data_IF_737775126404
#
_entry.id   IF_737775126404
#
_cell.length_a   1.000
_cell.length_b   1.000
_cell.length_c   1.000
_cell.angle_alpha   90.00
_cell.angle_beta   90.00
_cell.angle_gamma   90.00
#
_symmetry.space_group_name_H-M   'P 1'
#
loop_
_entity.id
_entity.type
_entity.pdbx_description
1 polymer ?
#
# COMPACT_ATOMS: atom_id res chain seq x y z
N UNK A 1 3.05 57.92 47.14
CA UNK A 1 2.54 57.33 46.14
C UNK A 1 3.70 57.10 44.81
N UNK A 2 4.41 56.25 44.09
CA UNK A 2 4.71 55.39 43.49
C UNK A 2 5.25 54.24 43.53
N UNK A 3 4.52 52.81 43.70
CA UNK A 3 5.56 51.64 43.79
C UNK A 3 5.40 51.16 42.39
N UNK A 4 6.87 51.30 41.62
CA UNK A 4 6.96 51.17 40.35
C UNK A 4 7.71 49.15 40.14
N UNK A 5 7.02 48.45 40.21
CA UNK A 5 7.88 47.05 39.77
C UNK A 5 8.40 46.56 38.80
N UNK A 6 9.84 46.99 38.59
CA UNK A 6 9.67 46.07 37.14
C UNK A 6 10.28 44.93 37.41
N UNK A 7 9.25 43.87 36.72
CA UNK A 7 9.37 42.88 36.32
C UNK A 7 10.45 42.19 34.96
N UNK A 8 11.44 41.63 34.86
CA UNK A 8 11.93 41.55 33.88
C UNK A 8 11.39 40.27 33.23
N UNK A 9 10.91 40.84 31.82
CA UNK A 9 10.75 39.48 31.08
C UNK A 9 11.76 38.96 30.38
N UNK A 10 11.12 37.30 30.85
CA UNK A 10 11.74 36.47 30.57
C UNK A 10 11.56 35.46 29.30
N UNK A 11 12.13 36.43 28.39
CA UNK A 11 11.97 35.43 27.11
C UNK A 11 12.11 33.98 27.05
N UNK A 12 11.05 33.46 26.79
CA UNK A 12 10.89 31.99 26.96
C UNK A 12 11.05 32.39 25.38
N UNK A 13 12.32 31.13 25.19
CA UNK A 13 12.04 30.48 23.34
C UNK A 13 10.95 29.42 23.40
N UNK A 14 9.49 29.69 23.24
CA UNK A 14 8.56 28.09 23.32
C UNK A 14 8.74 27.45 22.36
N UNK A 15 10.07 26.86 22.44
CA UNK A 15 9.84 25.64 21.75
C UNK A 15 9.01 25.11 21.46
N UNK A 16 7.90 25.08 20.73
CA UNK A 16 6.32 24.58 20.49
C UNK A 16 7.21 22.43 20.54
N UNK A 17 7.15 21.78 21.38
CA UNK A 17 6.78 20.70 21.51
C UNK A 17 5.39 20.49 21.18
N UNK A 18 5.17 20.42 20.30
CA UNK A 18 3.30 19.94 19.89
C UNK A 18 3.34 19.11 20.51
N UNK A 19 1.96 18.70 21.04
CA UNK A 19 1.78 16.69 21.77
C UNK A 19 2.04 15.65 20.08
N UNK A 20 2.55 14.36 20.71
CA UNK A 20 2.17 13.70 19.86
C UNK A 20 0.79 13.05 19.52
N UNK A 21 0.60 13.00 18.70
CA UNK A 21 -1.02 12.47 18.05
C UNK A 21 -0.42 11.64 17.00
N UNK A 22 -1.32 10.31 17.59
CA UNK A 22 -1.30 9.73 16.73
C UNK A 22 -2.12 9.68 15.05
N UNK A 23 -1.09 9.36 13.68
CA UNK A 23 -1.47 9.82 12.92
C UNK A 23 -2.58 11.28 12.18
N UNK A 24 -1.30 12.38 12.18
CA UNK A 24 -2.28 13.49 11.37
C UNK A 24 -2.15 12.91 9.81
N UNK A 25 -3.67 13.58 8.99
CA UNK A 25 -3.63 13.16 8.03
C UNK A 25 -3.48 14.76 7.06
N UNK A 26 -2.44 14.36 5.88
CA UNK A 26 -2.21 16.12 5.04
C UNK A 26 -3.42 15.81 4.12
N UNK A 27 -4.08 16.48 3.91
CA UNK A 27 -5.32 16.34 2.92
C UNK A 27 -4.59 17.77 1.57
N UNK A 28 -3.99 16.52 0.32
CA UNK A 28 -3.69 17.49 -0.65
C UNK A 28 -4.94 18.38 -1.65
N UNK A 29 -4.05 19.60 -2.27
CA UNK A 29 -5.30 20.24 -2.93
C UNK A 29 -5.70 19.51 -4.13
N UNK A 30 -5.41 18.28 -5.02
CA UNK A 30 -5.86 17.61 -5.57
C UNK A 30 -6.63 16.71 -5.01
N UNK A 31 -7.58 16.60 -4.06
CA UNK A 31 -8.06 15.87 -3.17
C UNK A 31 -7.81 14.70 -2.59
N UNK A 32 -6.49 14.34 -2.17
CA UNK A 32 -5.60 13.17 -1.68
C UNK A 32 -5.59 13.44 -0.34
N UNK A 33 -5.11 12.18 0.35
CA UNK A 33 -4.94 12.54 1.65
C UNK A 33 -3.77 11.31 2.22
N UNK A 34 -2.89 11.99 3.02
CA UNK A 34 -1.96 10.62 3.24
C UNK A 34 -1.81 11.31 5.50
N UNK A 35 -1.99 9.63 5.35
CA UNK A 35 -1.46 9.53 6.83
C UNK A 35 -0.88 9.49 7.19
N UNK A 36 0.12 10.65 8.35
CA UNK A 36 1.50 10.48 8.35
C UNK A 36 1.53 10.49 10.03
N UNK A 37 2.55 10.13 10.44
CA UNK A 37 3.16 9.97 12.13
C UNK A 37 3.86 11.28 12.54
N UNK A 38 4.53 11.99 11.16
CA UNK A 38 5.42 12.84 11.68
C UNK A 38 5.77 14.22 10.31
N UNK A 39 5.77 15.14 10.07
CA UNK A 39 6.19 15.82 8.86
C UNK A 39 7.76 17.01 9.23
N UNK A 40 7.99 16.96 8.31
CA UNK A 40 9.15 18.17 8.33
C UNK A 40 9.00 18.85 7.20
N UNK A 41 9.28 20.18 7.42
CA UNK A 41 9.18 20.51 6.11
C UNK A 41 10.91 21.37 6.00
N UNK A 42 11.31 20.78 4.61
CA UNK A 42 12.51 21.02 3.98
C UNK A 42 12.13 21.89 2.64
N UNK A 43 12.60 23.28 3.03
CA UNK A 43 11.90 24.27 1.89
C UNK A 43 10.97 23.97 1.09
N UNK A 44 10.60 24.10 0.02
CA UNK A 44 9.51 23.90 -0.54
C UNK A 44 8.60 22.75 -0.93
N UNK A 45 9.53 21.69 -0.28
CA UNK A 45 8.72 19.98 -0.01
C UNK A 45 8.82 19.77 1.40
N UNK A 46 7.32 19.29 2.04
CA UNK A 46 6.83 18.89 3.02
C UNK A 46 7.72 17.46 3.11
N UNK A 47 7.89 16.61 3.64
CA UNK A 47 8.08 15.23 4.03
C UNK A 47 7.53 14.72 5.38
N UNK A 48 6.45 13.77 4.40
CA UNK A 48 5.60 13.02 5.78
C UNK A 48 5.96 11.48 5.92
N UNK A 49 6.47 11.52 7.36
CA UNK A 49 6.85 10.09 7.55
C UNK A 49 5.65 9.22 8.12
N UNK A 50 5.85 8.44 6.58
CA UNK A 50 4.07 7.45 7.44
C UNK A 50 4.33 6.25 8.52
N UNK A 51 5.95 5.83 8.91
CA UNK A 51 6.28 4.95 9.55
C UNK A 51 6.89 6.00 11.05
N UNK A 52 6.47 5.34 12.37
CA UNK A 52 7.24 5.80 13.49
C UNK A 52 8.75 5.94 13.75
N UNK A 53 9.00 4.79 12.85
CA UNK A 53 10.50 4.47 12.97
C UNK A 53 11.04 5.54 11.96
N UNK A 54 10.86 6.16 11.00
CA UNK A 54 11.25 6.85 10.24
C UNK A 54 11.59 6.50 9.12
N UNK A 55 11.66 5.34 8.68
CA UNK A 55 12.10 4.57 7.55
C UNK A 55 11.24 4.87 5.87
N UNK A 56 10.14 4.96 6.09
CA UNK A 56 9.19 5.30 5.13
C UNK A 56 8.44 6.66 5.33
N UNK A 57 8.89 7.29 3.91
CA UNK A 57 8.34 8.94 3.93
C UNK A 57 8.03 8.98 2.63
N UNK A 58 7.25 9.93 2.49
CA UNK A 58 6.91 10.72 0.83
C UNK A 58 6.88 12.46 1.31
N UNK A 59 7.71 12.83 -0.29
CA UNK A 59 7.70 14.24 0.08
C UNK A 59 6.83 14.87 -1.24
N UNK A 60 6.26 15.96 -0.55
CA UNK A 60 4.81 16.54 -1.23
C UNK A 60 5.31 18.29 -1.24
N UNK A 61 5.02 18.89 -2.30
CA UNK A 61 4.89 20.16 -2.50
C UNK A 61 4.79 20.75 -1.49
N UNK A 62 5.05 21.85 -0.58
CA UNK A 62 4.21 22.27 0.70
C UNK A 62 3.15 23.25 0.23
N UNK A 63 3.16 23.12 -1.34
CA UNK A 63 2.37 24.31 -2.07
C UNK A 63 1.20 23.56 -2.00
N UNK A 64 1.11 22.06 -2.49
CA UNK A 64 -0.10 21.02 -3.26
C UNK A 64 -0.49 20.50 -1.68
N UNK A 65 -0.70 20.78 -0.38
CA UNK A 65 -1.18 20.47 0.77
C UNK A 65 -2.21 21.30 0.93
N UNK A 66 -3.51 21.64 0.93
CA UNK A 66 -4.62 22.28 1.21
C UNK A 66 -4.62 22.70 2.68
N UNK A 67 -4.31 21.65 3.33
CA UNK A 67 -4.19 21.35 5.53
C UNK A 67 -3.97 20.10 6.27
N UNK A 68 -4.06 20.18 7.54
CA UNK A 68 -3.97 18.92 8.06
C UNK A 68 -4.85 19.11 9.13
N UNK A 69 -5.58 17.72 8.73
CA UNK A 69 -6.33 17.21 9.99
C UNK A 69 -5.76 16.16 10.75
N UNK A 70 -6.42 16.25 12.20
CA UNK A 70 -6.44 15.37 13.34
C UNK A 70 -6.91 13.73 12.60
N UNK A 71 -6.34 12.62 12.33
CA UNK A 71 -6.86 11.44 11.95
C UNK A 71 -8.46 11.33 13.17
N UNK A 72 -9.41 11.06 12.57
CA UNK A 72 -10.81 10.97 13.56
C UNK A 72 -10.70 10.10 14.40
N UNK A 73 -11.08 10.57 15.76
CA UNK A 73 -11.35 9.59 17.02
C UNK A 73 -11.81 8.27 16.18
N UNK A 74 -11.47 6.97 16.43
CA UNK A 74 -12.31 6.28 16.34
C UNK A 74 -13.30 5.99 17.44
N UNK A 75 -14.48 5.88 17.47
CA UNK A 75 -15.35 5.16 18.99
C UNK A 75 -14.49 3.81 19.55
N UNK A 76 -14.62 3.58 20.88
CA UNK A 76 -13.41 2.98 21.59
C UNK A 76 -14.12 1.61 21.43
N UNK A 77 -12.93 0.64 20.70
CA UNK A 77 -12.93 -0.53 20.64
C UNK A 77 -12.45 -1.23 22.15
N UNK A 78 -13.39 -1.20 23.11
CA UNK A 78 -13.33 -2.02 24.41
C UNK A 78 -11.89 -2.97 24.77
N UNK A 79 -11.43 -2.44 24.84
CA UNK A 79 -10.33 -3.53 25.87
C UNK A 79 -10.00 -4.96 26.48
N UNK A 80 -9.43 -5.63 26.34
CA UNK A 80 -7.81 -5.76 26.70
C UNK A 80 -7.86 -7.61 27.21
N UNK A 81 -6.58 -7.79 27.03
CA UNK A 81 -5.29 -7.70 27.94
C UNK A 81 -3.86 -8.17 27.17
N UNK A 82 -2.98 -7.87 27.06
CA UNK A 82 -1.77 -8.12 26.73
C UNK A 82 -1.26 -9.31 27.82
N UNK A 83 -0.45 -10.28 26.76
CA UNK A 83 0.97 -10.60 27.58
C UNK A 83 2.20 -10.57 26.56
N UNK A 84 3.30 -10.03 26.98
CA UNK A 84 4.44 -10.10 26.59
C UNK A 84 5.39 -11.23 26.26
N UNK A 85 6.18 -11.45 25.11
CA UNK A 85 7.57 -12.26 25.36
C UNK A 85 7.02 -13.79 25.62
N UNK A 86 7.06 -14.64 23.97
CA UNK A 86 8.27 -15.77 24.22
C UNK A 86 9.07 -15.80 22.62
N UNK A 87 10.48 -15.92 22.61
CA UNK A 87 11.44 -16.61 21.71
C UNK A 87 10.88 -18.55 21.93
N UNK A 88 10.55 -18.91 20.09
CA UNK A 88 10.94 -20.11 19.90
C UNK A 88 10.57 -19.71 18.24
N UNK A 89 11.49 -20.73 17.68
CA UNK A 89 12.76 -21.68 17.56
C UNK A 89 12.42 -21.39 16.10
N UNK A 90 13.58 -21.21 15.03
CA UNK A 90 14.07 -22.04 14.21
C UNK A 90 13.69 -23.62 13.69
N UNK A 91 13.42 -24.09 13.12
CA UNK A 91 13.80 -25.30 13.11
C UNK A 91 15.07 -25.83 11.81
N UNK A 92 15.99 -25.99 12.23
CA UNK A 92 17.34 -26.76 11.84
C UNK A 92 16.63 -27.44 10.79
N UNK A 93 17.19 -27.64 9.54
CA UNK A 93 17.00 -28.67 9.00
C UNK A 93 17.23 -29.77 9.17
N UNK A 94 16.51 -31.08 9.53
CA UNK A 94 16.92 -32.03 9.14
C UNK A 94 16.94 -32.72 8.18
N UNK A 95 17.98 -33.30 7.69
CA UNK A 95 18.18 -34.11 6.35
C UNK A 95 17.13 -34.80 5.63
N UNK A 96 17.16 -34.17 4.37
CA UNK A 96 16.33 -35.36 3.57
C UNK A 96 17.35 -35.86 2.80
N UNK A 97 16.87 -37.24 2.47
CA UNK A 97 17.96 -38.18 1.77
C UNK A 97 17.47 -37.77 0.38
N UNK A 98 19.03 -38.02 -0.28
CA UNK A 98 19.32 -38.04 -1.83
C UNK A 98 18.23 -39.26 -2.52
N UNK A 99 17.18 -38.79 -3.20
CA UNK A 99 16.27 -40.44 -3.99
C UNK A 99 15.34 -40.01 -4.61
N UNK A 100 14.85 -39.39 -4.47
CA UNK A 100 13.48 -38.61 -5.48
C UNK A 100 13.39 -37.79 -6.22
N UNK A 101 14.02 -38.00 -7.98
CA UNK A 101 14.08 -36.47 -8.80
C UNK A 101 11.94 -36.58 -9.36
N UNK A 102 11.48 -35.91 -8.68
CA UNK A 102 10.26 -35.63 -8.83
C UNK A 102 10.42 -34.64 -10.20
N UNK A 103 9.95 -35.24 -11.53
CA UNK A 103 9.79 -34.20 -12.65
C UNK A 103 9.83 -32.28 -12.31
N UNK A 104 10.98 -31.56 -12.51
CA UNK A 104 10.87 -30.38 -12.15
C UNK A 104 9.56 -29.87 -13.05
N UNK A 105 8.31 -29.66 -12.15
CA UNK A 105 7.26 -28.76 -12.70
C UNK A 105 7.94 -27.59 -13.72
N UNK A 106 7.27 -27.42 -14.24
CA UNK A 106 8.11 -26.60 -15.34
C UNK A 106 8.28 -25.25 -14.34
N UNK A 107 9.52 -24.66 -14.85
CA UNK A 107 9.99 -23.10 -14.15
C UNK A 107 9.44 -22.17 -15.31
N UNK A 108 8.17 -21.94 -15.00
CA UNK A 108 6.93 -20.94 -16.02
C UNK A 108 7.97 -20.03 -15.83
N UNK A 109 8.82 -19.57 -17.13
CA UNK A 109 9.39 -18.65 -17.09
C UNK A 109 8.86 -17.22 -16.73
N UNK A 110 8.95 -16.77 -16.20
CA UNK A 110 7.84 -15.70 -15.55
C UNK A 110 7.63 -14.62 -16.62
N UNK A 111 8.88 -14.18 -17.24
CA UNK A 111 9.13 -13.16 -17.85
C UNK A 111 8.23 -13.63 -19.09
N UNK A 112 8.90 -14.53 -19.79
CA UNK A 112 7.83 -15.58 -21.26
C UNK A 112 6.36 -15.17 -21.06
N UNK A 113 6.14 -15.79 -19.15
CA UNK A 113 4.18 -16.04 -19.68
C UNK A 113 4.08 -14.21 -19.26
N UNK A 114 4.75 -13.57 -18.73
CA UNK A 114 4.33 -12.27 -18.90
C UNK A 114 4.38 -11.22 -19.91
N UNK A 115 4.96 -11.55 -21.22
CA UNK A 115 5.27 -11.42 -22.11
C UNK A 115 4.05 -11.63 -23.52
N UNK A 116 3.86 -13.07 -23.01
CA UNK A 116 2.97 -13.71 -24.16
C UNK A 116 1.34 -13.00 -23.19
N UNK A 117 1.09 -13.03 -21.98
CA UNK A 117 -0.01 -12.69 -21.69
C UNK A 117 -0.71 -11.02 -21.73
N UNK A 118 0.58 -10.35 -21.73
CA UNK A 118 0.61 -8.81 -22.32
C UNK A 118 0.58 -8.64 -23.45
N UNK A 119 0.89 -9.09 -24.51
CA UNK A 119 0.47 -9.47 -25.77
C UNK A 119 -0.92 -9.72 -26.37
N UNK A 120 -1.45 -10.65 -25.66
CA UNK A 120 -2.94 -11.11 -25.66
C UNK A 120 -4.01 -10.23 -24.92
N UNK A 121 -3.44 -9.31 -24.24
CA UNK A 121 -4.59 -8.35 -23.98
C UNK A 121 -4.08 -6.69 -23.92
N UNK A 122 -2.93 -6.58 -24.91
CA UNK A 122 -2.29 -5.18 -25.60
C UNK A 122 -2.12 -4.33 -24.65
N UNK A 123 -1.67 -4.88 -23.08
CA UNK A 123 -0.53 -3.83 -22.38
C UNK A 123 0.48 -3.78 -22.44
N UNK A 124 1.52 -2.99 -21.80
CA UNK A 124 2.71 -3.34 -21.57
C UNK A 124 3.31 -4.03 -20.75
N UNK A 125 4.07 -4.91 -21.18
CA UNK A 125 4.89 -5.67 -20.51
C UNK A 125 5.16 -5.65 -18.87
N UNK A 126 6.33 -4.19 -19.00
CA UNK A 126 6.91 -3.48 -17.60
C UNK A 126 5.59 -2.77 -17.00
N UNK A 127 4.07 -2.34 -17.54
CA UNK A 127 3.01 -2.42 -16.58
C UNK A 127 2.78 -3.08 -16.00
N UNK A 128 2.32 -4.80 -16.28
CA UNK A 128 1.76 -5.54 -15.68
C UNK A 128 3.12 -6.38 -14.53
N UNK A 129 4.36 -6.48 -15.41
CA UNK A 129 5.63 -6.22 -14.32
C UNK A 129 5.15 -5.50 -12.53
N UNK A 130 5.47 -4.39 -12.83
CA UNK A 130 5.17 -3.24 -12.18
C UNK A 130 3.79 -3.57 -11.23
N UNK A 131 2.53 -4.06 -11.53
CA UNK A 131 1.55 -4.17 -10.69
C UNK A 131 2.06 -5.51 -9.88
N UNK A 132 2.60 -6.52 -10.33
CA UNK A 132 3.03 -7.75 -9.93
C UNK A 132 3.97 -7.81 -9.01
N UNK A 133 4.60 -6.81 -9.14
CA UNK A 133 5.70 -6.39 -7.89
C UNK A 133 5.20 -5.70 -6.76
N UNK A 134 4.30 -4.52 -6.97
CA UNK A 134 3.77 -4.09 -5.94
C UNK A 134 2.37 -5.35 -5.17
N UNK A 135 1.68 -6.29 -6.13
CA UNK A 135 1.08 -7.02 -5.32
C UNK A 135 1.78 -8.04 -4.79
N UNK A 136 3.08 -8.76 -5.14
CA UNK A 136 3.17 -10.10 -4.75
C UNK A 136 4.54 -9.70 -4.36
N UNK A 137 5.77 -8.84 -5.03
CA UNK A 137 7.37 -9.34 -5.14
C UNK A 137 7.28 -10.29 -5.66
N UNK A 138 6.92 -10.70 -6.89
CA UNK A 138 6.66 -11.85 -7.70
C UNK A 138 6.65 -13.45 -6.90
N UNK A 139 5.73 -13.34 -5.43
CA UNK A 139 4.98 -14.67 -4.95
C UNK A 139 3.89 -14.83 -5.53
N UNK A 140 4.27 -16.44 -6.02
CA UNK A 140 3.02 -16.74 -6.46
C UNK A 140 1.97 -17.40 -5.75
N UNK A 141 2.89 -17.43 -4.39
CA UNK A 141 1.78 -17.74 -3.07
C UNK A 141 1.46 -16.69 -1.81
N UNK A 142 1.59 -15.63 -2.43
CA UNK A 142 1.04 -14.65 -1.62
C UNK A 142 -0.11 -14.88 -1.28
N UNK A 143 -0.28 -13.93 0.09
CA UNK A 143 -1.69 -14.30 0.51
C UNK A 143 -1.75 -13.06 1.15
N UNK A 144 -2.88 -12.19 0.84
CA UNK A 144 -3.29 -10.87 1.94
C UNK A 144 -3.82 -10.94 3.15
N UNK A 145 -3.78 -10.50 4.27
CA UNK A 145 -4.68 -10.34 5.13
C UNK A 145 -6.33 -10.32 5.06
N UNK A 146 -6.25 -9.57 3.74
CA UNK A 146 -7.71 -9.42 3.20
C UNK A 146 -8.29 -10.67 2.29
N UNK A 147 -7.35 -11.97 1.60
CA UNK A 147 -7.24 -12.75 1.45
C UNK A 147 -7.06 -12.68 -0.28
N UNK A 148 -6.76 -11.84 -0.85
CA UNK A 148 -6.00 -11.44 -1.87
C UNK A 148 -4.55 -12.73 -2.31
N UNK A 149 -4.92 -13.29 -3.29
CA UNK A 149 -3.97 -14.72 -3.69
C UNK A 149 -2.94 -14.32 -5.21
N UNK A 150 -1.86 -14.90 -4.98
CA UNK A 150 -1.34 -15.02 -6.02
C UNK A 150 -0.03 -13.81 -6.68
N UNK A 151 0.26 -14.57 -7.78
CA UNK A 151 1.15 -12.83 -8.24
C UNK A 151 0.64 -11.47 -8.34
N UNK A 152 -0.64 -11.72 -8.85
CA UNK A 152 -1.63 -10.01 -9.13
C UNK A 152 -2.96 -10.19 -7.93
N UNK A 153 -2.36 -10.86 -6.94
CA UNK A 153 -3.84 -10.76 -5.69
C UNK A 153 -4.94 -10.28 -6.52
N UNK A 154 -5.42 -11.64 -7.12
CA UNK A 154 -6.96 -11.20 -7.18
C UNK A 154 -7.39 -11.92 -5.61
N UNK A 155 -8.91 -10.84 -5.53
CA UNK A 155 -9.33 -11.57 -4.42
C UNK A 155 -10.07 -12.94 -5.34
N UNK A 156 -10.96 -13.36 -3.75
CA UNK A 156 -11.12 -14.94 -4.66
C UNK A 156 -12.50 -14.58 -5.47
N UNK A 157 -13.60 -13.50 -5.11
CA UNK A 157 -14.70 -13.10 -5.59
C UNK A 157 -14.08 -12.74 -7.29
N UNK A 158 -13.62 -11.82 -7.15
CA UNK A 158 -12.64 -11.63 -8.54
C UNK A 158 -12.31 -12.61 -9.53
N UNK A 159 -11.49 -13.41 -9.03
CA UNK A 159 -10.81 -14.80 -9.41
C UNK A 159 -11.96 -15.48 -10.02
N UNK A 160 -13.16 -15.86 -9.23
CA UNK A 160 -14.03 -16.48 -9.78
C UNK A 160 -15.00 -16.10 -11.03
N UNK A 161 -14.76 -14.59 -10.65
CA UNK A 161 -15.68 -13.93 -12.12
C UNK A 161 -14.81 -13.98 -13.41
N UNK A 162 -13.69 -14.10 -13.13
CA UNK A 162 -12.35 -14.16 -14.38
C UNK A 162 -12.22 -15.74 -15.08
N UNK A 163 -12.69 -16.63 -14.37
CA UNK A 163 -13.02 -18.10 -14.50
C UNK A 163 -11.29 -18.37 -14.18
N UNK A 164 -10.72 -18.11 -13.14
CA UNK A 164 -9.23 -18.56 -12.40
C UNK A 164 -9.77 -19.74 -11.13
N UNK A 165 -9.87 -21.04 -11.58
CA UNK A 165 -9.63 -21.68 -10.42
C UNK A 165 -9.16 -22.14 -9.61
N UNK A 166 -7.77 -21.90 -9.84
CA UNK A 166 -6.30 -21.73 -8.76
C UNK A 166 -5.60 -20.37 -8.89
N UNK A 167 -5.55 -19.78 -8.28
CA UNK A 167 -5.07 -18.28 -8.04
C UNK A 167 -3.52 -18.05 -7.45
N UNK A 168 -3.14 -19.58 -6.98
CA UNK A 168 -1.81 -19.87 -6.85
C UNK A 168 -0.99 -20.30 -8.02
N UNK A 169 -2.21 -20.64 -9.33
CA UNK A 169 -1.12 -20.87 -10.40
C UNK A 169 -1.08 -19.40 -11.30
N UNK A 170 0.40 -19.89 -11.63
CA UNK A 170 0.74 -18.53 -12.15
C UNK A 170 0.58 -17.81 -13.37
N UNK A 171 -0.10 -19.07 -14.40
CA UNK A 171 -0.27 -18.87 -15.47
C UNK A 171 -2.13 -18.11 -15.29
N UNK A 172 -2.73 -18.82 -14.31
CA UNK A 172 -3.89 -18.73 -14.41
C UNK A 172 -4.06 -17.13 -13.85
N UNK A 173 -3.51 -17.50 -13.00
CA UNK A 173 -3.54 -15.63 -11.94
C UNK A 173 -3.04 -14.39 -12.83
N UNK A 174 -1.92 -14.45 -13.70
CA UNK A 174 -1.17 -13.86 -14.32
C UNK A 174 -2.27 -12.71 -15.60
N UNK A 175 -3.02 -14.01 -16.16
CA UNK A 175 -3.76 -14.20 -17.25
C UNK A 175 -5.25 -13.28 -16.46
N UNK A 176 -5.40 -13.80 -15.87
CA UNK A 176 -7.10 -12.92 -15.17
C UNK A 176 -6.83 -11.88 -14.58
N UNK A 177 -5.56 -11.61 -14.19
CA UNK A 177 -4.89 -10.28 -13.74
C UNK A 177 -5.27 -9.56 -14.72
N UNK A 178 -4.18 -9.72 -15.27
CA UNK A 178 -4.12 -9.22 -16.89
C UNK A 178 -4.77 -8.52 -17.42
N UNK A 179 -5.90 -9.62 -17.77
CA UNK A 179 -7.49 -8.88 -18.40
C UNK A 179 -8.27 -8.17 -17.77
N UNK A 180 -8.23 -8.45 -16.35
CA UNK A 180 -8.86 -7.12 -15.20
C UNK A 180 -8.12 -6.25 -15.24
N UNK A 181 -7.16 -6.30 -15.25
CA UNK A 181 -6.50 -4.56 -15.44
C UNK A 181 -6.57 -3.92 -16.85
N UNK A 182 -7.06 -4.83 -18.41
CA UNK A 182 -7.68 -4.22 -19.13
C UNK A 182 -8.83 -3.82 -19.28
N UNK A 183 -9.89 -4.42 -18.62
CA UNK A 183 -11.27 -4.41 -18.14
C UNK A 183 -11.24 -3.04 -17.33
N UNK A 184 -10.52 -2.95 -16.51
CA UNK A 184 -10.45 -1.31 -15.97
C UNK A 184 -9.74 0.21 -16.79
N UNK A 185 -8.74 -0.42 -17.55
CA UNK A 185 -8.54 0.98 -18.36
C UNK A 185 -9.51 1.09 -19.24
N UNK A 186 -10.31 0.27 -19.79
CA UNK A 186 -11.40 0.28 -21.17
C UNK A 186 -12.12 1.24 -20.41
N UNK A 187 -12.48 0.69 -18.88
CA UNK A 187 -13.34 1.59 -18.05
C UNK A 187 -13.52 2.71 -17.98
N UNK A 188 -11.96 3.35 -17.60
CA UNK A 188 -12.08 4.04 -17.32
C UNK A 188 -10.94 4.91 -18.68
N UNK A 189 -11.90 4.83 -19.58
CA UNK A 189 -11.08 4.98 -20.81
C UNK A 189 -9.57 5.71 -20.69
N UNK A 190 -8.81 4.41 -20.07
CA UNK A 190 -7.11 4.49 -20.35
C UNK A 190 -6.67 5.53 -19.47
N UNK A 191 -7.39 6.05 -18.39
CA UNK A 191 -6.73 6.91 -17.66
C UNK A 191 -6.02 5.50 -16.50
N UNK A 192 -4.24 5.37 -15.93
CA UNK A 192 -4.03 4.45 -16.07
C UNK A 192 -4.27 4.86 -14.57
N UNK A 193 -4.52 5.99 -13.75
CA UNK A 193 -4.32 6.23 -12.66
C UNK A 193 -5.85 5.69 -11.66
N UNK A 194 -7.01 6.01 -12.55
CA UNK A 194 -8.00 5.42 -12.04
C UNK A 194 -8.16 3.87 -12.44
N UNK A 195 -7.56 3.48 -13.17
CA UNK A 195 -7.60 2.09 -13.64
C UNK A 195 -6.47 1.26 -11.77
N UNK A 196 -5.37 1.63 -11.91
CA UNK A 196 -4.74 1.08 -10.87
C UNK A 196 -5.41 1.47 -9.76
N UNK A 197 -6.16 2.75 -9.16
CA UNK A 197 -6.49 2.54 -8.07
C UNK A 197 -7.69 1.26 -7.65
N UNK A 198 -8.73 1.45 -8.87
CA UNK A 198 -10.37 0.39 -9.00
C UNK A 198 -9.48 -0.58 -8.81
N UNK A 199 -8.41 -1.12 -9.25
CA UNK A 199 -7.55 -2.79 -9.01
C UNK A 199 -7.58 -2.89 -8.05
N UNK A 200 -6.56 -1.77 -6.82
CA UNK A 200 -6.77 -2.27 -5.44
C UNK A 200 -7.76 -2.08 -4.49
N UNK A 201 -9.01 -0.93 -5.38
CA UNK A 201 -9.66 -0.55 -4.24
C UNK A 201 -11.32 -1.19 -4.50
N UNK A 202 -11.37 -1.41 -5.99
CA UNK A 202 -12.77 -1.54 -6.36
C UNK A 202 -13.29 -0.87 -7.19
N UNK A 203 -13.60 -0.76 -8.25
CA UNK A 203 -14.37 0.24 -9.52
C UNK A 203 -15.51 1.07 -8.79
N UNK A 204 -16.07 -0.09 -7.53
CA UNK A 204 -17.24 1.07 -6.71
C UNK A 204 -16.62 1.75 -5.66
N UNK A 205 -15.78 1.96 -5.21
CA UNK A 205 -14.72 2.84 -4.34
C UNK A 205 -14.42 4.12 -5.18
N UNK A 206 -13.62 4.02 -6.48
CA UNK A 206 -13.17 4.82 -7.52
C UNK A 206 -14.32 5.73 -7.86
N UNK A 207 -15.46 4.92 -8.01
CA UNK A 207 -16.69 5.79 -8.50
C UNK A 207 -17.20 6.84 -7.51
N UNK A 208 -17.23 6.08 -6.42
CA UNK A 208 -17.89 7.08 -5.28
C UNK A 208 -17.27 8.28 -4.70
N UNK A 209 -15.64 7.95 -4.96
CA UNK A 209 -14.41 9.18 -4.47
C UNK A 209 -14.64 9.89 -5.74
N UNK A 210 -14.72 9.58 -6.79
CA UNK A 210 -14.77 10.54 -8.06
C UNK A 210 -13.50 10.24 -8.76
N UNK A 211 -12.03 9.71 -8.22
CA UNK A 211 -11.25 9.46 -8.11
C UNK A 211 -10.41 8.44 -7.51
N UNK A 212 -9.04 8.68 -6.65
CA UNK A 212 -8.12 7.26 -6.21
C UNK A 212 -8.93 7.71 -4.67
N UNK A 213 -9.47 6.62 -4.38
CA UNK A 213 -9.73 6.48 -2.74
C UNK A 213 -8.78 6.49 -1.70
N UNK A 214 -8.95 7.18 -0.56
CA UNK A 214 -8.54 7.24 0.26
C UNK A 214 -8.00 6.22 1.07
#
# INVERSE_FOLDING_TARGET
MVKSTISRVLLITLLMALPCFAGEVAVLKNGFSIVHERREVIGDLTRLFISADGSNFVDVPTDDIEHFEAAPDEPPSTALPATASRLSSAPKPAGYDAGRAFPARPTTNLTQLVNEISGKYRLDPDLVNSVIKAESEFNPRAISPKGAQGLMQLMPGTASQLGVRNAFDPQANVDGGTKYLRELLEMYNFDLVKALAAYNAGPQRVERFGGVPP
#
